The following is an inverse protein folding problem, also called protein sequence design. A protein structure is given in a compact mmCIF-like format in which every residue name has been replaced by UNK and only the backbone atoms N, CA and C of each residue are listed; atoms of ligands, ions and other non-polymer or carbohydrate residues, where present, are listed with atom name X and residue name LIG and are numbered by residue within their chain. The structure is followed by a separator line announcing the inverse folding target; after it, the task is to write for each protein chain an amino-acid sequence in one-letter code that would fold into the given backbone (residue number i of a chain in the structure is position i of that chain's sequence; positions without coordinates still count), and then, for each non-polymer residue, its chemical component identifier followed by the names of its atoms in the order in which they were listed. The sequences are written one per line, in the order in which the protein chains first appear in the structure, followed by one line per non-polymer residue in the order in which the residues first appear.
data_IF_596152526071
#
_entry.id   IF_596152526071
#
_cell.length_a   1.000
_cell.length_b   1.000
_cell.length_c   1.000
_cell.angle_alpha   90.00
_cell.angle_beta   90.00
_cell.angle_gamma   90.00
#
_symmetry.space_group_name_H-M   'P 1'
#
loop_
_entity.id
_entity.type
_entity.pdbx_description
1 polymer ?
#
# COMPACT_ATOMS: atom_id res chain seq x y z
N UNK A 1 -13.29 2.62 -30.77
CA UNK A 1 -12.07 3.04 -29.83
C UNK A 1 -12.03 4.23 -28.62
N UNK A 2 -12.24 5.11 -28.99
CA UNK A 2 -12.57 6.26 -28.17
C UNK A 2 -13.76 6.36 -26.74
N UNK A 3 -14.70 5.26 -27.56
CA UNK A 3 -15.83 5.51 -26.24
C UNK A 3 -15.09 4.06 -25.11
N UNK A 4 -14.59 3.35 -25.77
CA UNK A 4 -14.17 2.21 -24.81
C UNK A 4 -13.09 2.56 -23.79
N UNK A 5 -12.31 3.52 -24.36
CA UNK A 5 -11.22 4.23 -23.47
C UNK A 5 -12.12 5.00 -22.24
N UNK A 6 -12.92 5.89 -22.50
CA UNK A 6 -13.67 6.50 -22.30
C UNK A 6 -14.73 5.97 -20.97
N UNK A 7 -15.32 4.85 -21.07
CA UNK A 7 -16.11 4.09 -20.07
C UNK A 7 -14.87 3.19 -19.13
N UNK A 8 -14.11 2.89 -19.34
CA UNK A 8 -12.70 2.38 -18.53
C UNK A 8 -12.22 3.32 -17.42
N UNK A 9 -11.99 4.15 -17.94
CA UNK A 9 -11.59 5.97 -17.26
C UNK A 9 -12.39 6.10 -16.17
N UNK A 10 -13.21 6.53 -16.46
CA UNK A 10 -15.02 6.51 -15.31
C UNK A 10 -14.75 5.65 -14.95
N UNK A 11 -14.52 4.08 -14.96
CA UNK A 11 -14.73 3.35 -13.56
C UNK A 11 -13.48 3.74 -13.29
N UNK A 12 -12.47 3.47 -13.29
CA UNK A 12 -11.08 3.89 -12.51
C UNK A 12 -11.15 4.75 -11.29
N UNK A 13 -11.44 6.09 -11.99
CA UNK A 13 -11.71 6.90 -11.05
C UNK A 13 -13.38 6.95 -10.26
N UNK A 14 -14.44 6.23 -10.57
CA UNK A 14 -15.22 6.06 -9.38
C UNK A 14 -14.89 4.98 -8.57
N UNK A 15 -14.17 3.77 -8.61
CA UNK A 15 -13.46 3.05 -7.73
C UNK A 15 -12.48 3.80 -7.00
N UNK A 16 -11.49 5.09 -7.62
CA UNK A 16 -11.13 5.60 -6.58
C UNK A 16 -11.49 7.03 -5.68
N UNK A 17 -12.39 7.18 -6.07
CA UNK A 17 -13.40 8.23 -5.43
C UNK A 17 -14.37 7.18 -4.03
N UNK A 18 -14.80 6.07 -4.69
CA UNK A 18 -14.63 5.18 -2.94
C UNK A 18 -13.69 4.75 -2.06
N UNK A 19 -12.74 4.56 -2.24
CA UNK A 19 -11.82 4.42 -1.65
C UNK A 19 -11.47 5.77 -0.74
N UNK A 20 -11.65 6.79 -1.02
CA UNK A 20 -11.86 8.13 -0.47
C UNK A 20 -10.25 8.87 -0.11
N UNK A 21 -8.99 7.95 -0.53
CA UNK A 21 -7.85 8.18 -0.85
C UNK A 21 -6.89 8.25 0.56
N UNK A 22 -7.59 7.57 1.89
CA UNK A 22 -6.76 7.86 2.83
C UNK A 22 -7.14 6.76 3.43
N UNK A 23 -5.79 6.28 4.17
CA UNK A 23 -5.69 5.07 4.91
C UNK A 23 -5.31 5.77 6.60
N UNK A 24 -5.50 4.95 7.99
CA UNK A 24 -5.48 4.80 8.95
C UNK A 24 -3.77 5.39 9.05
N UNK A 25 -3.90 6.36 10.27
CA UNK A 25 -2.75 6.65 10.62
C UNK A 25 -1.66 5.88 10.87
N UNK A 26 -1.94 4.96 11.35
CA UNK A 26 -1.27 3.90 11.77
C UNK A 26 -0.49 3.16 10.37
N UNK A 27 -1.31 3.21 9.53
CA UNK A 27 -0.06 2.79 8.28
C UNK A 27 0.90 3.72 8.14
N UNK A 28 0.93 4.91 8.23
CA UNK A 28 2.13 5.75 7.39
C UNK A 28 2.67 5.79 8.88
N UNK A 29 2.59 6.10 9.80
CA UNK A 29 3.16 5.50 11.13
C UNK A 29 4.52 3.96 11.08
N UNK A 30 3.49 3.04 10.50
CA UNK A 30 4.64 1.96 10.01
C UNK A 30 5.19 1.50 9.49
N UNK A 31 5.15 2.39 8.06
CA UNK A 31 6.04 2.70 7.15
C UNK A 31 7.23 3.83 7.46
N UNK A 32 6.68 4.89 8.35
CA UNK A 32 7.77 5.70 8.53
C UNK A 32 9.03 5.02 9.79
N UNK A 33 8.05 4.45 10.86
CA UNK A 33 9.27 3.54 11.67
C UNK A 33 9.93 2.37 10.88
N UNK A 34 9.11 1.85 9.94
CA UNK A 34 10.23 0.52 9.24
C UNK A 34 11.19 1.40 8.32
N UNK A 35 10.89 2.38 7.72
CA UNK A 35 12.25 3.06 7.09
C UNK A 35 13.30 3.71 7.92
N UNK A 36 12.61 4.34 9.02
CA UNK A 36 13.66 4.55 10.37
C UNK A 36 14.54 3.66 10.87
N UNK A 37 14.03 2.86 11.27
CA UNK A 37 14.95 1.52 11.79
C UNK A 37 15.68 0.95 10.57
N UNK A 38 16.27 1.62 9.36
CA UNK A 38 16.58 0.93 8.57
C UNK A 38 17.71 1.94 8.29
N UNK A 39 17.08 3.46 8.12
CA UNK A 39 18.04 4.41 8.27
C UNK A 39 17.96 5.16 6.65
N UNK A 40 17.10 4.71 6.24
CA UNK A 40 16.70 5.20 5.10
C UNK A 40 16.13 6.69 4.69
N UNK A 41 16.83 7.07 3.74
CA UNK A 41 16.96 8.81 3.10
C UNK A 41 17.28 8.73 1.78
N UNK A 42 17.18 9.48 1.03
CA UNK A 42 16.88 9.38 -0.23
C UNK A 42 16.65 10.89 -0.79
N UNK A 43 16.48 11.44 -1.94
CA UNK A 43 16.40 12.29 -2.91
C UNK A 43 14.66 12.04 -2.99
N UNK A 44 14.52 11.14 -3.44
CA UNK A 44 13.24 10.64 -4.28
C UNK A 44 12.46 9.69 -3.72
N UNK A 45 11.30 10.01 -3.23
CA UNK A 45 9.98 9.08 -2.78
C UNK A 45 9.17 9.20 -3.70
N UNK A 46 8.53 7.59 -4.41
CA UNK A 46 7.11 7.85 -5.08
C UNK A 46 6.09 6.43 -4.19
N UNK A 47 5.25 7.31 -4.05
CA UNK A 47 3.98 6.78 -4.00
C UNK A 47 2.41 6.78 -4.94
N UNK A 48 2.75 5.33 -5.09
CA UNK A 48 1.72 4.70 -6.12
C UNK A 48 0.63 4.23 -5.14
N UNK A 49 -0.63 4.77 -5.74
CA UNK A 49 -1.85 4.69 -4.92
C UNK A 49 -1.76 5.84 -4.03
N UNK A 50 -1.18 6.95 -4.30
CA UNK A 50 -0.93 7.95 -2.76
C UNK A 50 -2.70 8.57 -2.32
N UNK A 51 -3.34 8.42 -2.89
CA UNK A 51 -4.56 9.26 -2.44
C UNK A 51 -4.33 10.90 -1.97
N UNK A 52 -4.60 11.22 -1.03
CA UNK A 52 -4.45 12.48 -0.33
C UNK A 52 -3.43 12.66 0.00
N UNK A 53 -1.88 12.17 -0.36
CA UNK A 53 -1.19 12.50 -0.15
C UNK A 53 -0.16 12.46 1.11
N UNK A 54 -0.77 11.94 2.32
CA UNK A 54 -0.90 11.98 3.66
C UNK A 54 0.40 11.08 4.36
N UNK A 55 0.96 10.69 3.37
CA UNK A 55 2.34 9.79 3.53
C UNK A 55 3.44 11.13 3.71
N UNK A 56 3.41 12.34 2.88
CA UNK A 56 4.34 12.78 3.05
C UNK A 56 4.68 13.65 3.78
N UNK A 57 3.68 13.85 4.80
CA UNK A 57 3.50 14.32 6.16
C UNK A 57 4.61 13.16 7.25
N UNK A 58 4.84 12.42 7.22
CA UNK A 58 5.42 11.14 7.91
C UNK A 58 7.10 11.17 7.19
N UNK A 59 7.40 11.52 5.84
CA UNK A 59 8.55 11.18 5.64
C UNK A 59 9.44 12.53 4.91
N UNK A 60 8.92 13.79 4.85
CA UNK A 60 9.67 15.21 4.19
C UNK A 60 10.64 15.48 5.34
N UNK A 61 10.99 14.85 6.46
CA UNK A 61 12.48 14.85 6.88
C UNK A 61 13.35 13.66 6.86
N UNK A 62 12.99 12.87 5.66
CA UNK A 62 13.64 11.82 5.15
C UNK A 62 14.22 11.91 3.51
N UNK A 63 12.94 12.57 2.52
CA UNK A 63 13.22 12.58 1.44
C UNK A 63 13.14 13.65 1.05
N UNK A 64 14.04 13.95 0.26
CA UNK A 64 13.49 15.84 -0.23
C UNK A 64 12.63 16.19 -1.19
N UNK A 65 12.17 15.29 -2.11
CA UNK A 65 10.91 15.00 -2.98
C UNK A 65 10.18 13.70 -3.11
N UNK A 66 8.94 14.44 -3.28
CA UNK A 66 7.48 13.01 -2.92
C UNK A 66 6.84 13.28 -4.48
N UNK A 67 6.61 12.23 -4.72
CA UNK A 67 5.77 12.21 -6.13
C UNK A 67 4.68 11.17 -5.86
N UNK A 68 3.17 11.78 -5.46
CA UNK A 68 2.16 10.97 -5.89
C UNK A 68 1.75 10.61 -6.99
N UNK A 69 0.85 9.16 -7.03
CA UNK A 69 0.82 8.72 -8.52
C UNK A 69 -0.58 8.40 -7.55
N UNK A 70 -1.45 8.60 -8.79
CA UNK A 70 -3.09 8.09 -8.44
C UNK A 70 -3.61 8.48 -9.66
N UNK A 71 -4.77 7.95 -9.81
CA UNK A 71 -6.12 8.09 -10.71
C UNK A 71 -6.65 9.52 -10.68
N UNK A 72 -6.63 10.23 -9.39
CA UNK A 72 -7.20 11.42 -8.81
C UNK A 72 -6.63 12.04 -8.10
N UNK A 73 -6.04 13.61 -8.26
CA UNK A 73 -5.84 14.57 -7.48
C UNK A 73 -7.07 14.81 -6.36
N UNK A 74 -6.83 14.14 -5.44
CA UNK A 74 -7.66 14.21 -4.14
C UNK A 74 -7.60 16.14 -3.39
N UNK A 75 -8.36 16.23 -3.28
CA UNK A 75 -8.71 17.82 -2.25
C UNK A 75 -7.63 17.44 -0.93
N UNK A 76 -6.85 18.65 -0.64
CA UNK A 76 -5.62 18.63 0.18
C UNK A 76 -4.52 18.02 -0.21
N UNK A 77 -4.30 17.75 -1.33
CA UNK A 77 -3.07 17.25 -2.10
C UNK A 77 -1.78 18.07 -1.11
N UNK A 78 -0.44 17.97 -0.25
CA UNK A 78 0.42 18.68 -0.43
C UNK A 78 0.95 19.79 -1.76
N UNK A 79 0.57 21.06 -1.06
CA UNK A 79 1.53 21.92 -2.20
C UNK A 79 2.43 21.91 -2.53
N UNK A 80 3.46 21.06 -1.50
CA UNK A 80 4.95 20.73 -1.46
C UNK A 80 4.98 19.71 -1.97
N UNK A 81 4.71 18.56 -2.74
CA UNK A 81 4.33 17.78 -3.60
C UNK A 81 4.30 17.47 -4.62
N UNK A 82 4.76 16.36 -5.49
CA UNK A 82 4.46 16.56 -7.01
C UNK A 82 3.11 15.48 -7.04
N UNK A 83 2.28 15.76 -8.15
CA UNK A 83 0.78 15.04 -8.30
C UNK A 83 1.33 14.28 -10.12
N UNK A 84 1.45 12.85 -10.23
CA UNK A 84 1.10 12.24 -11.64
C UNK A 84 -0.01 11.40 -12.02
N UNK A 85 -0.80 12.11 -12.58
CA UNK A 85 -2.24 11.10 -12.58
C UNK A 85 -2.04 9.60 -13.55
N UNK A 86 -2.45 9.12 -13.28
CA UNK A 86 -2.19 7.25 -13.48
C UNK A 86 -3.20 6.76 -13.39
N UNK A 87 -3.48 5.83 -14.63
CA UNK A 87 -4.39 4.13 -14.03
C UNK A 87 -4.03 3.81 -13.86
N UNK A 88 -3.36 2.36 -12.53
CA UNK A 88 -2.48 1.82 -12.45
C UNK A 88 -2.96 0.08 -12.45
N UNK A 89 -4.00 0.37 -13.06
CA UNK A 89 -4.54 -1.04 -13.97
C UNK A 89 -3.88 -1.08 -15.72
N UNK A 90 -3.33 0.12 -15.86
CA UNK A 90 -2.52 0.38 -17.06
C UNK A 90 -1.37 -0.04 -17.31
N UNK A 91 -0.33 -0.47 -18.35
CA UNK A 91 0.54 -1.54 -18.55
C UNK A 91 1.49 -0.92 -17.79
N UNK A 92 1.87 0.40 -17.60
CA UNK A 92 3.65 0.53 -17.36
C UNK A 92 3.30 2.45 -16.97
N UNK A 93 4.16 2.80 -15.78
CA UNK A 93 3.79 3.83 -15.34
C UNK A 93 5.48 4.23 -16.05
N UNK A 94 5.32 6.33 -16.52
CA UNK A 94 5.86 6.49 -17.55
C UNK A 94 6.91 7.35 -16.78
N UNK A 95 7.80 6.71 -15.98
CA UNK A 95 9.14 7.17 -14.97
C UNK A 95 9.94 6.24 -15.29
N UNK A 96 11.58 6.36 -15.61
CA UNK A 96 12.21 6.19 -15.71
C UNK A 96 12.57 5.00 -15.04
N UNK A 97 13.32 3.58 -15.15
CA UNK A 97 13.85 2.67 -14.25
C UNK A 97 14.64 3.01 -13.53
N UNK A 98 14.47 2.76 -11.97
CA UNK A 98 15.61 2.75 -11.01
C UNK A 98 15.77 4.38 -10.70
N UNK A 99 14.32 5.08 -10.60
CA UNK A 99 14.53 6.51 -10.22
C UNK A 99 14.29 6.67 -9.06
N UNK A 100 13.97 6.35 -7.99
CA UNK A 100 13.60 6.28 -6.82
C UNK A 100 14.21 5.84 -6.02
N UNK A 101 14.42 6.44 -4.77
CA UNK A 101 15.37 5.57 -3.45
C UNK A 101 13.94 4.56 -2.62
N UNK A 102 13.17 5.31 -2.87
CA UNK A 102 12.03 4.27 -1.41
C UNK A 102 10.72 4.88 -2.90
N UNK A 103 9.95 3.44 -3.06
CA UNK A 103 8.92 3.18 -3.75
C UNK A 103 7.62 2.48 -3.02
N UNK A 104 6.89 3.42 -2.32
CA UNK A 104 5.47 2.71 -1.80
C UNK A 104 4.50 2.60 -2.49
N UNK A 105 3.59 1.34 -2.12
CA UNK A 105 2.06 1.56 -2.72
C UNK A 105 1.41 0.92 -0.99
N UNK A 106 0.42 1.65 -0.56
CA UNK A 106 -0.17 1.57 0.49
C UNK A 106 -1.87 1.47 0.33
N UNK A 107 -2.12 0.69 0.81
CA UNK A 107 -3.37 -0.02 0.60
C UNK A 107 -3.98 0.25 -0.83
N UNK A 108 -3.01 -0.10 -1.61
CA UNK A 108 -3.21 -0.03 -3.24
C UNK A 108 -3.22 -1.55 -3.82
N UNK A 109 -2.59 -2.27 -2.97
CA UNK A 109 -2.45 -3.85 -3.91
C UNK A 109 -3.46 -4.65 -4.11
N UNK A 110 -4.81 -4.21 -2.97
CA UNK A 110 -5.59 -5.18 -3.01
C UNK A 110 -6.68 -4.40 -4.11
N UNK A 111 -6.86 -2.89 -4.51
CA UNK A 111 -7.81 -2.87 -5.44
C UNK A 111 -7.48 -2.60 -6.73
N UNK A 112 -6.26 -3.63 -7.25
CA UNK A 112 -5.93 -3.92 -8.11
C UNK A 112 -5.92 -5.38 -9.24
N UNK A 113 -6.61 -5.58 -10.46
CA UNK A 113 -6.50 -6.70 -10.64
C UNK A 113 -5.28 -7.39 -11.10
N UNK A 114 -4.51 -6.75 -11.10
CA UNK A 114 -2.88 -7.39 -10.95
C UNK A 114 -1.87 -7.17 -10.32
N UNK A 115 -1.90 -7.76 -9.07
CA UNK A 115 -0.72 -7.29 -8.15
C UNK A 115 0.54 -7.47 -8.49
N UNK A 116 0.57 -8.70 -9.30
CA UNK A 116 1.71 -9.42 -9.86
C UNK A 116 2.65 -8.13 -10.57
N UNK A 117 1.81 -7.18 -11.81
CA UNK A 117 2.05 -6.26 -12.37
C UNK A 117 2.36 -4.88 -11.46
N UNK A 118 1.51 -4.53 -10.30
CA UNK A 118 2.09 -3.56 -9.61
C UNK A 118 3.63 -4.10 -8.69
N UNK A 119 3.75 -4.90 -8.30
CA UNK A 119 5.02 -5.53 -7.43
C UNK A 119 6.14 -5.24 -8.44
N UNK A 120 5.89 -5.63 -10.09
CA UNK A 120 6.84 -5.56 -10.75
C UNK A 120 7.49 -4.31 -11.32
N UNK A 121 6.45 -3.55 -11.52
CA UNK A 121 6.45 -1.81 -11.55
C UNK A 121 6.91 -1.22 -10.40
N UNK A 122 6.72 -1.43 -9.19
CA UNK A 122 7.47 -0.96 -8.36
C UNK A 122 9.13 -1.49 -8.18
N UNK A 123 9.22 -2.42 -7.99
CA UNK A 123 10.65 -2.95 -8.27
C UNK A 123 11.68 -2.06 -9.42
N UNK A 124 11.02 -2.22 -10.56
CA UNK A 124 11.81 -1.47 -11.32
C UNK A 124 11.91 0.38 -11.74
N UNK A 125 10.78 1.14 -10.88
CA UNK A 125 11.45 2.10 -10.56
C UNK A 125 11.98 2.33 -9.01
N UNK A 126 12.48 1.57 -8.24
CA UNK A 126 12.75 1.55 -7.06
C UNK A 126 14.36 1.52 -7.91
N UNK A 127 15.74 2.31 -7.02
CA UNK A 127 16.93 2.31 -7.74
C UNK A 127 17.27 1.19 -7.19
N UNK A 128 18.73 0.27 -7.58
CA UNK A 128 19.25 -0.06 -7.17
C UNK A 128 19.53 0.06 -5.30
N UNK A 129 19.71 -1.15 -5.01
CA UNK A 129 19.77 -0.74 -3.66
C UNK A 129 18.24 -0.03 -2.60
N UNK A 130 17.79 0.86 -3.61
CA UNK A 130 16.22 1.00 -3.09
C UNK A 130 15.38 0.33 -2.52
N UNK A 131 14.03 0.77 -1.83
CA UNK A 131 13.65 0.26 -1.27
C UNK A 131 12.06 0.15 -1.69
N UNK A 132 11.02 -1.05 -1.16
CA UNK A 132 9.82 -1.31 -2.41
C UNK A 132 9.35 -1.60 -0.83
N UNK A 133 8.20 -1.35 -0.39
CA UNK A 133 7.15 -0.65 0.83
C UNK A 133 5.59 -1.00 0.12
N UNK A 134 4.94 -2.26 0.36
CA UNK A 134 3.42 -2.17 0.00
C UNK A 134 2.97 -2.71 1.32
N UNK A 135 1.52 -2.11 1.58
CA UNK A 135 0.48 -2.73 2.49
C UNK A 135 -0.61 -3.32 2.10
N UNK A 136 -1.28 -3.95 3.52
CA UNK A 136 -2.76 -4.29 2.76
C UNK A 136 -3.17 -4.89 4.17
N UNK A 137 -4.71 -4.42 3.74
CA UNK A 137 -5.68 -5.66 4.87
C UNK A 137 -5.09 -6.70 5.46
N UNK A 138 -5.24 -6.58 6.55
CA UNK A 138 -3.83 -8.14 7.28
C UNK A 138 -5.41 -9.68 7.08
N UNK A 139 -5.62 -10.17 6.12
CA UNK A 139 -6.53 -11.45 6.63
C UNK A 139 -6.49 -12.51 7.60
N UNK A 140 -4.98 -12.38 8.26
CA UNK A 140 -4.82 -13.07 9.82
C UNK A 140 -5.01 -12.63 10.73
N UNK A 141 -5.34 -11.32 10.53
CA UNK A 141 -5.97 -10.53 12.01
C UNK A 141 -7.31 -11.42 12.52
N UNK A 142 -7.40 -11.51 13.86
CA UNK A 142 -8.71 -12.20 14.51
C UNK A 142 -10.35 -11.82 14.14
N UNK A 143 -9.96 -9.94 14.21
CA UNK A 143 -11.38 -9.97 13.55
C UNK A 143 -11.25 -10.55 11.88
N UNK A 144 -10.50 -10.57 11.06
CA UNK A 144 -10.73 -10.96 9.51
C UNK A 144 -11.48 -12.63 9.74
N UNK A 145 -10.36 -13.31 10.79
CA UNK A 145 -10.42 -14.85 11.12
C UNK A 145 -12.18 -14.95 11.05
N UNK A 146 -12.62 -14.23 12.26
CA UNK A 146 -13.97 -14.49 13.02
C UNK A 146 -15.56 -14.51 11.73
N UNK A 147 -14.51 -13.25 10.64
CA UNK A 147 -15.98 -12.21 10.03
C UNK A 147 -15.54 -13.73 8.61
N UNK A 148 -14.62 -14.26 8.26
CA UNK A 148 -14.27 -15.38 7.45
C UNK A 148 -15.16 -16.59 8.43
N UNK A 149 -15.13 -16.97 9.50
CA UNK A 149 -15.50 -17.88 9.78
C UNK A 149 -17.36 -17.80 10.03
N UNK A 150 -17.50 -16.46 10.03
CA UNK A 150 -19.17 -16.54 10.32
C UNK A 150 -19.81 -16.16 8.89
N UNK A 151 -19.04 -15.35 8.46
CA UNK A 151 -19.80 -14.67 6.73
C UNK A 151 -18.98 -15.24 5.77
N UNK A 152 -18.14 -16.18 5.69
CA UNK A 152 -17.36 -16.63 4.49
C UNK A 152 -16.77 -15.21 3.53
N UNK A 153 -16.50 -14.63 4.50
CA UNK A 153 -15.43 -13.78 3.67
C UNK A 153 -14.56 -12.73 5.06
N UNK A 154 -13.35 -12.30 4.29
CA UNK A 154 -12.32 -11.72 5.26
C UNK A 154 -13.58 -10.41 5.00
N UNK A 155 -12.63 -9.35 6.47
CA UNK A 155 -13.56 -8.27 7.48
C UNK A 155 -13.52 -7.28 5.93
N UNK A 156 -11.96 -7.25 5.12
CA UNK A 156 -11.95 -5.93 4.58
C UNK A 156 -12.61 -6.25 2.76
N UNK A 157 -13.21 -7.60 2.57
CA UNK A 157 -13.57 -7.92 1.60
C UNK A 157 -14.87 -8.84 1.33
N UNK A 158 -15.56 -8.00 2.48
CA UNK A 158 -17.04 -7.89 2.22
C UNK A 158 -17.78 -7.42 1.14
N UNK A 159 -19.50 -7.61 1.01
CA UNK A 159 -19.96 -7.28 -0.38
C UNK A 159 -20.30 -5.95 -0.18
N UNK A 160 -19.90 -4.98 0.71
CA UNK A 160 -19.73 -3.57 0.99
C UNK A 160 -18.69 -2.53 0.74
N UNK A 161 -17.82 -3.37 0.46
CA UNK A 161 -16.05 -3.04 0.09
C UNK A 161 -16.02 -3.29 -1.52
N UNK A 162 -17.36 -4.11 -2.01
CA UNK A 162 -16.83 -4.43 -4.00
C UNK A 162 -17.31 -3.20 -4.57
N UNK A 163 -16.88 -2.57 -5.81
CA UNK A 163 -15.77 -3.17 -6.39
C UNK A 163 -14.54 -2.47 -5.95
N UNK A 164 -14.46 -1.90 -4.58
CA UNK A 164 -13.18 -1.03 -4.66
C UNK A 164 -11.81 -2.44 -4.04
N UNK A 165 -12.74 -3.43 -3.39
CA UNK A 165 -11.43 -4.68 -2.78
C UNK A 165 -11.27 -5.54 -3.74
N UNK A 166 -10.24 -6.05 -5.21
CA UNK A 166 -10.62 -7.46 -5.26
C UNK A 166 -10.15 -8.41 -5.09
N UNK A 167 -8.37 -7.93 -4.66
CA UNK A 167 -7.85 -9.32 -4.44
C UNK A 167 -7.43 -9.37 -2.78
N UNK A 168 -7.76 -10.00 -2.17
CA UNK A 168 -7.46 -10.62 -0.99
C UNK A 168 -5.49 -11.17 -1.03
N UNK A 169 -4.60 -10.67 -0.44
CA UNK A 169 -3.50 -11.24 -0.42
C UNK A 169 -3.53 -11.63 1.07
N UNK A 170 -2.38 -12.86 1.31
CA UNK A 170 -1.70 -13.25 2.66
C UNK A 170 -0.44 -12.86 2.28
N UNK A 171 0.23 -12.86 3.73
CA UNK A 171 1.90 -12.36 4.49
C UNK A 171 2.72 -13.70 3.11
N UNK A 172 1.80 -14.65 3.11
CA UNK A 172 2.69 -15.63 2.22
C UNK A 172 2.87 -14.87 0.93
N UNK A 173 1.53 -14.76 0.16
CA UNK A 173 1.20 -13.48 -0.80
C UNK A 173 2.61 -12.95 -1.53
N UNK A 174 2.47 -12.80 -0.60
CA UNK A 174 3.39 -10.84 0.02
C UNK A 174 5.03 -11.69 -0.27
N UNK A 175 5.08 -12.60 0.53
CA UNK A 175 6.60 -13.13 0.41
C UNK A 175 6.90 -13.79 -0.54
N UNK A 176 5.82 -14.42 -1.34
CA UNK A 176 6.42 -14.83 -2.83
C UNK A 176 6.28 -14.21 -3.66
N UNK A 177 5.40 -12.79 -4.38
CA UNK A 177 5.78 -11.64 -4.49
C UNK A 177 6.95 -10.97 -4.67
N UNK A 178 7.72 -10.80 -3.45
CA UNK A 178 8.99 -10.77 -3.06
C UNK A 178 10.05 -11.28 -3.48
N UNK A 179 10.26 -12.38 -3.18
CA UNK A 179 10.73 -13.25 -3.98
C UNK A 179 10.90 -13.33 -5.46
N UNK A 180 9.87 -13.80 -6.07
CA UNK A 180 9.60 -13.87 -7.47
C UNK A 180 10.43 -12.66 -8.13
N UNK A 181 10.37 -10.88 -7.72
CA UNK A 181 10.78 -10.15 -8.04
C UNK A 181 12.52 -9.74 -7.23
N UNK A 182 13.07 -10.85 -6.76
CA UNK A 182 14.32 -10.92 -6.33
C UNK A 182 14.45 -9.84 -5.46
N UNK A 183 13.71 -9.21 -4.42
CA UNK A 183 13.70 -8.32 -3.04
C UNK A 183 14.89 -9.25 -2.03
N UNK A 184 15.78 -8.48 -1.59
CA UNK A 184 16.32 -8.58 -0.16
C UNK A 184 16.04 -8.13 0.57
N UNK A 185 16.27 -8.05 1.84
CA UNK A 185 16.30 -7.86 3.14
C UNK A 185 14.75 -7.70 3.44
N UNK A 186 13.81 -8.66 3.03
CA UNK A 186 12.28 -9.37 2.92
C UNK A 186 12.14 -9.26 4.38
N UNK A 187 11.44 -8.12 4.82
CA UNK A 187 10.12 -8.20 6.32
C UNK A 187 8.97 -8.32 5.55
N UNK A 188 7.96 -8.78 6.53
CA UNK A 188 6.51 -8.76 7.19
C UNK A 188 6.27 -7.85 8.48
N UNK A 189 5.84 -6.49 8.58
CA UNK A 189 5.20 -5.94 9.68
C UNK A 189 3.79 -5.39 10.15
N UNK A 190 3.66 -5.71 10.89
CA UNK A 190 2.08 -5.22 11.30
C UNK A 190 1.49 -3.77 11.92
N UNK A 191 0.35 -3.68 11.80
CA UNK A 191 0.48 -1.91 12.42
C UNK A 191 0.15 -1.67 14.16
N UNK A 192 -0.17 -2.88 14.28
CA UNK A 192 0.11 -3.23 16.12
C UNK A 192 -1.42 -2.33 16.56
N UNK A 193 -2.05 -2.39 15.23
CA UNK A 193 -3.36 -1.18 15.93
C UNK A 193 -4.42 -2.33 15.11
N UNK A 194 -5.39 -3.01 15.79
CA UNK A 194 -6.13 -4.06 15.05
C UNK A 194 -7.53 -3.65 15.63
N UNK A 195 -8.50 -3.45 15.57
CA UNK A 195 -9.97 -3.76 16.44
C UNK A 195 -10.57 -5.07 16.82
N UNK A 196 -10.90 -4.93 18.29
CA UNK A 196 -11.86 -6.03 18.50
C UNK A 196 -12.59 -6.11 17.78
N UNK A 197 -13.34 -7.39 17.82
CA UNK A 197 -14.45 -7.96 16.63
C UNK A 197 -15.56 -7.49 17.31
N UNK A 198 -16.45 -6.94 16.20
CA UNK A 198 -17.97 -6.57 16.27
C UNK A 198 -18.12 -4.98 17.50
N UNK A 199 -16.46 -4.20 17.53
CA UNK A 199 -16.97 -3.12 18.36
C UNK A 199 -16.07 -2.17 17.40
N UNK A 200 -15.59 -0.63 18.05
CA UNK A 200 -15.02 0.15 17.54
C UNK A 200 -13.69 0.38 18.64
N UNK A 201 -13.34 -0.46 19.50
CA UNK A 201 -12.43 -0.43 20.39
C UNK A 201 -11.12 -1.36 19.90
N UNK A 202 -9.93 -0.76 19.80
CA UNK A 202 -8.63 -1.13 19.43
C UNK A 202 -8.40 -2.20 20.34
N UNK A 203 -7.29 -3.40 20.39
CA UNK A 203 -6.44 -4.27 20.98
C UNK A 203 -5.73 -3.20 22.04
N UNK A 204 -5.67 -3.40 23.39
CA UNK A 204 -4.57 -2.57 24.33
C UNK A 204 -3.12 -2.98 23.89
N UNK A 205 -2.21 -2.14 23.79
CA UNK A 205 -1.20 -1.85 23.40
C UNK A 205 -0.05 -3.29 23.43
N UNK A 206 0.11 -3.92 24.88
CA UNK A 206 0.53 -4.84 25.33
C UNK A 206 0.75 -5.91 24.61
N UNK A 207 -1.21 -6.70 24.02
CA UNK A 207 -1.50 -7.49 23.05
C UNK A 207 -1.40 -7.25 21.81
N UNK A 208 -1.30 -6.33 21.30
CA UNK A 208 -0.61 -5.75 19.95
C UNK A 208 0.87 -6.21 19.48
N UNK A 209 1.59 -5.90 20.98
CA UNK A 209 2.94 -6.34 20.61
C UNK A 209 3.45 -7.75 20.98
N UNK A 210 3.02 -8.23 21.50
CA UNK A 210 2.66 -9.79 22.26
C UNK A 210 2.13 -10.53 20.23
N UNK A 211 1.26 -10.30 20.11
CA UNK A 211 0.19 -10.87 19.02
C UNK A 211 0.40 -9.85 18.22
N UNK A 212 1.39 -9.35 17.11
CA UNK A 212 1.17 -8.48 16.43
C UNK A 212 0.33 -8.88 15.12
N UNK A 213 0.54 -9.93 14.82
CA UNK A 213 -0.38 -10.87 13.27
C UNK A 213 -1.98 -10.46 13.99
N UNK A 214 -1.93 -11.05 15.05
CA UNK A 214 -3.59 -11.54 15.45
C UNK A 214 -4.28 -10.08 15.79
N UNK A 215 -3.63 -8.89 16.22
CA UNK A 215 -3.85 -7.71 16.84
C UNK A 215 -3.64 -6.15 16.25
N UNK A 216 -4.05 -7.00 14.54
CA UNK A 216 -3.11 -5.81 13.27
C UNK A 216 -4.32 -5.95 12.63
N UNK A 217 -5.00 -4.75 11.77
CA UNK A 217 -5.39 -4.10 10.94
C UNK A 217 -5.02 -4.58 9.38
N UNK A 218 -3.69 -3.94 10.01
CA UNK A 218 -2.92 -3.98 7.99
C UNK A 218 -1.26 -4.62 8.29
N UNK A 219 -0.83 -5.07 7.58
CA UNK A 219 0.44 -5.84 6.92
C UNK A 219 0.82 -4.89 6.57
N UNK A 220 2.32 -4.95 6.31
CA UNK A 220 3.37 -4.26 5.71
C UNK A 220 4.51 -5.33 4.72
N UNK A 221 4.89 -5.16 3.40
CA UNK A 221 5.54 -5.91 3.09
C UNK A 221 6.74 -4.93 2.98
N UNK A 222 8.07 -4.36 3.24
CA UNK A 222 9.63 -4.02 2.80
C UNK A 222 10.44 -4.74 2.43
N UNK A 223 11.15 -4.47 1.78
CA UNK A 223 11.93 -5.44 0.91
C UNK A 223 12.87 -4.63 0.07
N UNK A 224 14.19 -4.48 0.12
CA UNK A 224 14.99 -4.31 -0.55
C UNK A 224 15.73 -4.49 -2.56
N UNK A 225 15.70 -3.29 -3.18
CA UNK A 225 16.17 -3.76 -4.72
C UNK A 225 17.36 -4.22 -4.66
N UNK A 226 17.90 -5.49 -5.36
CA UNK A 226 19.37 -5.62 -5.33
C UNK A 226 20.10 -4.64 -5.94
N UNK A 227 21.58 -4.22 -5.49
CA UNK A 227 22.26 -3.70 -6.17
C UNK A 227 22.86 -3.69 -7.41
N UNK A 228 22.85 -4.51 -8.23
CA UNK A 228 22.88 -4.81 -9.40
C UNK A 228 23.78 -6.30 -9.93
#
# INVERSE_FOLDING_TARGET
MTALLSLGRMDVENRARRSQGTSAAAIYRMVAQALEARQVTGELVLDVGCGTGNLWAYLRERFRRYVGLDALCYEGFPADAEFMPIDLDAARIDLSDGSADAVTALETIEHLENPRALIRELVRLAKPGGWVIVTTPNQLSLLSKMTLLLKNQFNAFQASSYPAHLTALLEVDLRRLALENRLGDVEILHSRQGRLAFTAVHYPEFLSKLFPRACSDNVLLIGRKPDG
#
